data_IF_416240136401
#
_entry.id   IF_416240136401
#
_cell.length_a   1.000
_cell.length_b   1.000
_cell.length_c   1.000
_cell.angle_alpha   90.00
_cell.angle_beta   90.00
_cell.angle_gamma   90.00
#
_symmetry.space_group_name_H-M   'P 1'
#
loop_
_entity.id
_entity.type
_entity.pdbx_description
1 polymer ?
#
# COMPACT_ATOMS: atom_id res chain seq x y z
N UNK A 1 5.58 -19.09 -38.93
CA UNK A 1 4.26 -18.79 -37.83
C UNK A 1 4.74 -19.01 -36.40
N UNK A 2 5.67 -18.11 -35.83
CA UNK A 2 5.56 -19.46 -34.09
C UNK A 2 4.48 -18.26 -33.44
N UNK A 3 3.58 -18.98 -33.14
CA UNK A 3 2.89 -19.00 -31.97
C UNK A 3 3.53 -18.44 -30.58
N UNK A 4 3.15 -17.12 -30.05
CA UNK A 4 3.52 -16.85 -28.96
C UNK A 4 2.89 -17.46 -27.92
N UNK A 5 3.52 -18.59 -27.14
CA UNK A 5 3.22 -19.39 -26.08
C UNK A 5 3.56 -18.50 -24.57
N UNK A 6 2.17 -18.49 -23.81
CA UNK A 6 1.49 -17.88 -22.62
C UNK A 6 1.84 -19.13 -21.50
N UNK A 7 2.33 -19.49 -20.54
CA UNK A 7 2.57 -19.96 -19.60
C UNK A 7 2.06 -19.41 -18.44
N UNK A 8 0.83 -19.93 -17.79
CA UNK A 8 0.20 -19.58 -16.31
C UNK A 8 0.00 -21.02 -15.08
N UNK A 9 0.91 -21.24 -14.57
CA UNK A 9 0.87 -21.65 -13.33
C UNK A 9 -0.40 -21.75 -12.52
N UNK A 10 -1.25 -22.18 -12.16
CA UNK A 10 -2.61 -21.98 -11.18
C UNK A 10 -2.56 -23.24 -9.81
N UNK A 11 -3.17 -22.76 -8.52
CA UNK A 11 -2.72 -23.65 -7.77
C UNK A 11 -3.24 -24.88 -7.70
N UNK A 12 -4.00 -25.85 -8.92
CA UNK A 12 -3.89 -26.71 -9.23
C UNK A 12 -3.01 -26.83 -10.05
N UNK A 13 -2.41 -28.54 -9.45
CA UNK A 13 -1.51 -29.78 -10.08
C UNK A 13 -1.96 -29.89 -11.00
N UNK A 14 -1.63 -29.56 -12.75
CA UNK A 14 -1.50 -29.84 -13.68
C UNK A 14 0.02 -29.88 -14.05
N UNK A 15 0.69 -30.68 -14.14
CA UNK A 15 1.13 -31.67 -14.78
C UNK A 15 3.26 -31.19 -15.24
N UNK A 16 2.97 -29.80 -15.57
CA UNK A 16 4.64 -29.65 -15.91
C UNK A 16 5.18 -29.39 -15.42
N UNK A 17 6.60 -29.75 -14.79
CA UNK A 17 7.87 -29.25 -14.19
C UNK A 17 8.47 -28.06 -14.45
N UNK A 18 8.91 -26.96 -13.87
CA UNK A 18 9.39 -25.61 -14.23
C UNK A 18 10.82 -26.59 -15.15
N UNK A 19 11.21 -27.42 -14.87
CA UNK A 19 12.21 -28.34 -16.13
C UNK A 19 12.02 -28.24 -17.68
N UNK A 20 10.44 -28.86 -17.60
CA UNK A 20 10.07 -29.25 -18.99
C UNK A 20 9.60 -28.25 -19.42
N UNK A 21 8.97 -26.75 -18.71
CA UNK A 21 8.76 -25.54 -19.57
C UNK A 21 10.74 -25.03 -20.52
N UNK A 22 11.31 -24.96 -19.27
CA UNK A 22 13.11 -24.70 -19.84
C UNK A 22 13.22 -24.89 -21.04
N UNK A 23 13.19 -26.21 -20.86
CA UNK A 23 13.51 -27.23 -22.07
C UNK A 23 12.36 -27.16 -23.38
N UNK A 24 11.20 -26.97 -23.37
CA UNK A 24 10.55 -27.24 -24.49
C UNK A 24 9.88 -25.64 -25.04
N UNK A 25 10.04 -24.62 -23.90
CA UNK A 25 9.26 -23.52 -24.80
C UNK A 25 10.31 -22.38 -24.84
N UNK A 26 11.67 -22.54 -25.19
CA UNK A 26 12.22 -21.54 -25.83
C UNK A 26 11.74 -20.11 -26.42
N UNK A 27 10.98 -20.19 -27.16
CA UNK A 27 10.23 -19.07 -27.20
C UNK A 27 9.50 -18.23 -26.37
N UNK A 28 9.20 -18.65 -25.04
CA UNK A 28 7.94 -18.15 -24.11
C UNK A 28 8.34 -16.46 -23.52
N UNK A 29 6.99 -15.87 -23.76
CA UNK A 29 7.06 -14.77 -23.39
C UNK A 29 6.71 -14.04 -22.40
N UNK A 30 5.53 -15.14 -21.53
CA UNK A 30 4.94 -14.94 -20.28
C UNK A 30 5.11 -16.11 -19.66
N UNK A 31 6.21 -16.28 -18.61
CA UNK A 31 5.96 -16.99 -17.73
C UNK A 31 5.17 -16.77 -16.06
N UNK A 32 4.19 -16.93 -15.85
CA UNK A 32 3.40 -16.92 -14.59
C UNK A 32 3.38 -18.22 -13.60
N UNK A 33 4.26 -18.10 -12.66
CA UNK A 33 4.35 -18.97 -11.20
C UNK A 33 3.57 -18.66 -10.15
N UNK A 34 2.19 -19.32 -9.84
CA UNK A 34 1.60 -18.36 -8.92
C UNK A 34 1.15 -20.06 -7.79
N UNK A 35 1.91 -20.01 -6.41
CA UNK A 35 2.00 -20.99 -5.29
C UNK A 35 2.65 -22.25 -5.80
N UNK A 36 3.27 -22.25 -6.64
CA UNK A 36 3.98 -22.77 -6.95
C UNK A 36 5.74 -23.31 -6.10
N UNK A 37 5.80 -24.17 -5.19
CA UNK A 37 6.93 -24.31 -3.99
C UNK A 37 8.34 -25.17 -5.00
N UNK A 38 9.09 -24.55 -4.89
CA UNK A 38 10.75 -25.35 -5.07
C UNK A 38 11.16 -26.18 -3.71
N UNK A 39 11.91 -27.13 -4.13
CA UNK A 39 12.24 -27.98 -2.95
C UNK A 39 13.35 -27.57 -2.38
N UNK A 40 13.97 -26.67 -2.70
CA UNK A 40 14.80 -26.02 -2.28
C UNK A 40 14.83 -24.39 -2.09
N UNK A 41 13.56 -23.87 -2.16
CA UNK A 41 13.58 -22.48 -2.10
C UNK A 41 13.78 -21.64 -3.09
N UNK A 42 14.92 -22.08 -4.20
CA UNK A 42 15.78 -21.74 -5.38
C UNK A 42 14.74 -21.35 -6.79
N UNK A 43 14.87 -20.42 -7.56
CA UNK A 43 14.49 -20.47 -9.00
C UNK A 43 15.28 -21.25 -9.53
N UNK A 44 15.56 -21.80 -10.40
CA UNK A 44 16.24 -22.95 -10.99
C UNK A 44 16.82 -22.28 -12.47
N UNK A 45 18.36 -22.28 -12.30
CA UNK A 45 19.10 -21.24 -13.19
C UNK A 45 18.80 -21.51 -14.38
N UNK A 46 17.67 -22.70 -14.98
CA UNK A 46 17.94 -22.77 -16.42
C UNK A 46 16.78 -21.55 -16.98
N UNK A 47 15.67 -20.98 -15.62
CA UNK A 47 14.98 -19.53 -16.32
C UNK A 47 16.00 -18.55 -17.48
N UNK A 48 17.35 -18.43 -17.30
CA UNK A 48 18.06 -17.46 -18.19
C UNK A 48 18.09 -17.99 -19.43
N UNK A 49 17.64 -19.33 -20.25
CA UNK A 49 17.11 -20.13 -21.31
C UNK A 49 16.11 -18.78 -21.87
N UNK A 50 14.99 -18.67 -21.25
CA UNK A 50 14.24 -17.71 -21.59
C UNK A 50 14.19 -16.36 -22.14
N UNK A 51 15.22 -16.46 -22.67
CA UNK A 51 15.44 -15.25 -23.52
C UNK A 51 15.02 -14.18 -24.15
N UNK A 52 13.28 -14.74 -24.29
CA UNK A 52 12.24 -13.95 -25.40
C UNK A 52 11.35 -13.67 -24.39
N UNK A 53 11.94 -14.35 -22.45
CA UNK A 53 10.19 -13.70 -21.94
C UNK A 53 10.37 -12.11 -21.76
N UNK A 54 9.21 -11.68 -21.60
CA UNK A 54 9.17 -9.91 -21.38
C UNK A 54 7.84 -10.16 -19.76
N UNK A 55 7.61 -11.30 -19.14
CA UNK A 55 6.91 -11.35 -18.14
C UNK A 55 6.94 -12.57 -17.51
N UNK A 56 8.32 -12.37 -16.02
CA UNK A 56 8.10 -13.21 -15.35
C UNK A 56 7.19 -12.82 -13.98
N UNK A 57 6.14 -13.44 -13.97
CA UNK A 57 5.47 -14.00 -12.28
C UNK A 57 6.41 -15.12 -11.47
N UNK A 58 6.77 -15.06 -10.09
CA UNK A 58 6.68 -15.89 -9.11
C UNK A 58 6.27 -15.33 -7.58
N UNK A 59 4.87 -15.61 -8.18
CA UNK A 59 4.22 -14.90 -7.10
C UNK A 59 3.62 -15.86 -5.83
N UNK A 60 3.42 -15.48 -4.13
CA UNK A 60 2.98 -16.61 -3.61
C UNK A 60 3.69 -18.10 -3.57
N UNK A 61 5.32 -17.62 -3.77
CA UNK A 61 6.01 -19.00 -3.82
C UNK A 61 6.73 -18.92 -2.61
N UNK A 62 7.37 -20.33 -1.89
CA UNK A 62 8.79 -20.08 -1.18
C UNK A 62 10.30 -19.84 -1.80
N UNK A 63 9.87 -19.12 -3.05
CA UNK A 63 11.29 -18.46 -3.62
C UNK A 63 11.72 -17.61 -2.63
N UNK A 64 13.27 -17.78 -2.48
CA UNK A 64 13.65 -17.02 -1.75
C UNK A 64 15.16 -16.55 -2.11
N UNK A 65 15.15 -16.70 -2.89
CA UNK A 65 16.55 -16.61 -4.21
C UNK A 65 16.48 -16.70 -5.26
N UNK A 66 17.05 -15.76 -6.05
CA UNK A 66 16.92 -15.89 -7.36
C UNK A 66 18.29 -16.13 -8.42
N UNK A 67 17.95 -16.82 -9.14
CA UNK A 67 19.52 -17.16 -9.99
C UNK A 67 20.47 -15.87 -10.81
N UNK A 68 21.54 -16.02 -10.84
CA UNK A 68 22.69 -15.05 -11.20
C UNK A 68 22.34 -15.30 -12.70
N UNK A 69 21.78 -15.39 -13.65
CA UNK A 69 21.38 -16.08 -14.89
C UNK A 69 19.79 -15.75 -15.26
N UNK A 70 19.15 -14.88 -14.11
CA UNK A 70 17.88 -13.79 -14.31
C UNK A 70 18.48 -12.81 -15.25
N UNK A 71 19.73 -12.45 -15.29
CA UNK A 71 20.42 -11.28 -15.86
C UNK A 71 20.49 -11.41 -17.70
N UNK A 72 20.21 -12.61 -17.69
CA UNK A 72 19.78 -12.81 -19.10
C UNK A 72 18.80 -12.72 -20.35
N UNK A 73 17.57 -12.57 -19.10
CA UNK A 73 16.80 -12.18 -19.42
C UNK A 73 16.34 -10.80 -20.19
N UNK A 74 17.06 -10.50 -21.05
CA UNK A 74 17.05 -9.17 -21.43
C UNK A 74 16.08 -8.18 -22.19
N UNK A 75 15.13 -8.98 -22.74
CA UNK A 75 14.02 -8.65 -23.09
C UNK A 75 12.24 -8.45 -21.88
N UNK A 76 12.86 -8.76 -20.98
CA UNK A 76 12.14 -9.03 -19.81
C UNK A 76 11.55 -7.59 -19.15
N UNK A 77 10.34 -7.07 -19.19
CA UNK A 77 9.46 -5.78 -19.12
C UNK A 77 8.81 -5.99 -17.61
N UNK A 78 8.77 -6.91 -17.26
CA UNK A 78 8.18 -7.00 -16.02
C UNK A 78 8.35 -8.51 -15.26
N UNK A 79 9.00 -7.92 -13.88
CA UNK A 79 9.22 -9.27 -12.82
C UNK A 79 8.61 -9.07 -11.27
N UNK A 80 7.52 -9.77 -11.02
CA UNK A 80 6.83 -9.73 -10.24
C UNK A 80 6.76 -10.19 -9.28
N UNK A 81 7.71 -10.35 -8.01
CA UNK A 81 7.84 -11.56 -6.86
C UNK A 81 7.58 -11.17 -5.94
N UNK A 82 6.44 -10.79 -5.60
CA UNK A 82 5.36 -10.66 -4.27
C UNK A 82 4.78 -11.26 -4.07
N UNK A 83 4.26 -11.56 -2.54
CA UNK A 83 4.47 -12.57 -1.57
C UNK A 83 4.60 -13.67 -1.43
N UNK A 84 6.25 -13.80 -1.15
CA UNK A 84 6.90 -14.95 -0.75
C UNK A 84 6.77 -15.43 0.37
N UNK A 85 5.92 -16.84 0.79
CA UNK A 85 5.19 -17.30 1.87
C UNK A 85 6.42 -18.09 2.72
N UNK A 86 7.53 -17.51 2.46
CA UNK A 86 8.03 -18.42 3.46
C UNK A 86 8.39 -17.05 3.95
N UNK A 87 8.53 -17.11 5.87
CA UNK A 87 8.81 -15.70 6.56
C UNK A 87 9.74 -15.75 7.42
N UNK A 88 10.94 -16.98 7.50
CA UNK A 88 12.31 -17.12 8.28
C UNK A 88 13.31 -16.51 7.66
N UNK A 89 12.96 -16.62 5.99
CA UNK A 89 15.07 -16.52 5.24
C UNK A 89 14.61 -14.90 4.86
N UNK A 90 15.59 -14.19 4.55
CA UNK A 90 15.65 -12.69 3.89
C UNK A 90 15.77 -13.38 2.41
N UNK A 91 15.45 -12.30 1.58
CA UNK A 91 14.75 -12.72 0.07
C UNK A 91 16.10 -12.57 -0.34
N UNK A 92 16.91 -13.36 -1.51
CA UNK A 92 18.38 -12.97 -2.44
C UNK A 92 18.14 -12.50 -3.33
N UNK A 93 18.25 -11.37 -3.95
CA UNK A 93 18.19 -11.00 -5.22
C UNK A 93 19.73 -10.61 -5.68
N UNK A 94 20.39 -11.18 -7.18
CA UNK A 94 21.25 -11.18 -6.92
C UNK A 94 21.44 -9.83 -8.21
N UNK A 95 22.69 -9.44 -7.89
CA UNK A 95 22.89 -7.80 -8.46
C UNK A 95 23.43 -8.13 -10.19
N UNK A 96 22.41 -8.73 -10.30
CA UNK A 96 22.13 -8.50 -12.12
C UNK A 96 21.36 -8.09 -12.71
N UNK A 97 20.41 -7.36 -11.73
CA UNK A 97 19.15 -6.88 -12.52
C UNK A 97 19.06 -5.57 -13.78
N UNK A 98 20.51 -4.90 -12.93
CA UNK A 98 20.95 -3.84 -13.69
C UNK A 98 21.11 -4.29 -15.60
N UNK A 99 21.29 -5.54 -15.88
CA UNK A 99 21.13 -6.08 -17.03
C UNK A 99 19.74 -6.26 -17.89
N UNK A 100 18.86 -5.84 -17.02
CA UNK A 100 17.62 -5.98 -17.68
C UNK A 100 17.07 -4.84 -18.20
N UNK A 101 17.70 -3.86 -19.01
CA UNK A 101 17.59 -2.72 -19.58
C UNK A 101 16.64 -2.30 -19.76
N UNK A 102 15.47 -3.12 -20.51
CA UNK A 102 14.01 -3.00 -20.66
C UNK A 102 12.88 -3.21 -19.51
N UNK A 103 13.27 -3.91 -18.27
CA UNK A 103 12.85 -3.88 -17.21
C UNK A 103 12.03 -2.89 -17.47
N UNK A 104 10.68 -2.23 -17.10
CA UNK A 104 9.57 -1.58 -16.57
C UNK A 104 8.91 -1.52 -15.77
N UNK A 105 8.64 -2.75 -15.22
CA UNK A 105 7.73 -2.95 -13.76
C UNK A 105 8.36 -3.47 -12.53
N UNK A 106 8.97 -3.60 -11.80
CA UNK A 106 9.96 -4.15 -10.52
C UNK A 106 8.77 -4.33 -9.37
N UNK A 107 8.70 -5.74 -9.08
CA UNK A 107 8.32 -5.66 -7.74
C UNK A 107 8.48 -7.13 -6.84
N UNK A 108 8.79 -6.40 -6.06
CA UNK A 108 9.98 -7.37 -5.55
C UNK A 108 9.38 -7.37 -4.00
N UNK A 109 9.34 -9.10 -3.17
CA UNK A 109 8.67 -9.22 -1.96
C UNK A 109 8.55 -8.32 -0.46
N UNK A 110 7.99 -7.59 -0.50
CA UNK A 110 7.40 -6.78 0.87
C UNK A 110 8.12 -7.15 1.79
N UNK A 111 8.94 -6.32 2.60
CA UNK A 111 10.17 -6.15 3.79
C UNK A 111 10.74 -7.25 3.72
N UNK A 112 11.54 -8.24 3.00
CA UNK A 112 11.91 -8.99 2.72
C UNK A 112 13.50 -9.24 1.95
N UNK A 113 13.28 -8.20 1.18
CA UNK A 113 14.77 -8.45 0.03
C UNK A 113 15.80 -7.80 0.35
N UNK A 114 16.82 -8.03 0.30
CA UNK A 114 18.03 -7.40 0.72
C UNK A 114 18.76 -6.14 -0.64
N UNK A 115 18.44 -5.23 -0.24
CA UNK A 115 18.90 -3.94 -1.06
C UNK A 115 20.40 -4.11 -1.62
N UNK A 116 21.03 -4.61 -0.38
CA UNK A 116 22.36 -4.41 -0.55
C UNK A 116 23.46 -4.22 -1.75
N UNK A 117 23.61 -3.55 -2.29
CA UNK A 117 24.40 -3.58 -3.27
C UNK A 117 23.69 -3.96 -5.20
N UNK A 118 22.60 -3.88 -4.72
CA UNK A 118 21.45 -3.60 -6.08
C UNK A 118 21.79 -2.20 -7.03
N UNK A 119 22.22 -2.69 -8.27
CA UNK A 119 22.25 -1.10 -9.03
C UNK A 119 20.87 -0.94 -9.58
N UNK A 120 19.74 -0.25 -9.19
CA UNK A 120 18.73 0.22 -9.93
C UNK A 120 18.66 1.32 -10.68
N UNK A 121 19.65 2.49 -10.32
CA UNK A 121 19.78 3.43 -11.44
C UNK A 121 20.26 3.07 -12.91
N UNK A 122 20.56 2.45 -13.16
CA UNK A 122 21.09 2.07 -14.59
C UNK A 122 19.51 1.18 -15.10
N UNK A 123 18.34 1.22 -14.58
CA UNK A 123 17.15 0.78 -15.06
C UNK A 123 16.73 2.10 -15.98
N UNK A 124 17.07 2.62 -17.35
CA UNK A 124 16.51 3.53 -17.49
C UNK A 124 14.90 3.71 -18.21
N UNK A 125 14.85 2.13 -18.16
CA UNK A 125 12.79 2.26 -18.48
C UNK A 125 12.05 2.31 -17.28
N UNK A 126 12.39 1.94 -16.05
CA UNK A 126 11.64 1.75 -15.00
C UNK A 126 10.83 2.59 -14.83
N UNK A 127 9.34 1.81 -14.54
CA UNK A 127 8.48 2.96 -14.46
C UNK A 127 7.42 2.46 -12.93
N UNK A 128 7.83 1.24 -12.40
CA UNK A 128 7.44 1.06 -11.12
C UNK A 128 8.16 0.19 -10.33
N UNK A 129 9.01 0.86 -9.42
CA UNK A 129 9.31 0.64 -8.25
C UNK A 129 8.84 -0.39 -7.18
N UNK A 130 8.49 -1.37 -6.50
CA UNK A 130 7.85 -1.96 -5.71
C UNK A 130 8.78 -2.96 -4.77
N UNK A 131 8.14 -2.46 -3.33
CA UNK A 131 8.68 -3.35 -2.35
C UNK A 131 9.79 -3.51 -1.94
N UNK A 132 10.50 -2.37 -2.37
CA UNK A 132 11.93 -1.71 -1.91
C UNK A 132 12.23 -1.51 -0.38
N UNK A 133 12.93 -2.45 0.37
CA UNK A 133 13.37 -1.70 1.74
C UNK A 133 14.46 -0.82 1.84
N UNK A 134 14.34 0.35 2.77
CA UNK A 134 14.96 1.13 3.28
C UNK A 134 16.78 0.83 3.38
N UNK A 135 17.41 2.07 4.25
CA UNK A 135 18.94 1.84 4.27
C UNK A 135 19.48 2.11 3.54
N UNK A 136 21.10 2.38 3.50
CA UNK A 136 22.29 3.14 2.82
C UNK A 136 22.05 3.11 0.92
N UNK A 137 21.27 1.89 0.26
CA UNK A 137 21.13 2.01 -0.83
C UNK A 137 20.43 3.39 -1.48
N UNK A 138 19.03 4.06 -0.64
CA UNK A 138 19.22 5.37 -0.79
C UNK A 138 19.48 6.31 -1.13
N UNK A 139 20.46 6.28 -0.26
CA UNK A 139 21.45 7.30 -0.43
C UNK A 139 22.41 7.72 -1.75
N UNK A 140 22.71 6.54 -2.04
CA UNK A 140 23.24 6.00 -3.31
C UNK A 140 23.08 5.96 -4.74
N UNK A 141 21.92 5.31 -4.49
CA UNK A 141 20.58 4.98 -5.93
C UNK A 141 19.59 5.57 -6.54
N UNK A 142 18.62 6.44 -5.08
CA UNK A 142 17.56 7.22 -5.55
C UNK A 142 17.68 8.64 -6.16
N UNK A 143 18.67 9.77 -5.94
CA UNK A 143 19.34 10.50 -6.62
C UNK A 143 19.25 10.07 -7.92
N UNK A 144 19.70 9.35 -8.49
CA UNK A 144 20.09 8.79 -10.08
C UNK A 144 19.24 7.48 -10.46
N UNK A 145 18.20 7.70 -9.76
CA UNK A 145 16.79 6.69 -10.38
C UNK A 145 16.36 7.35 -11.99
N UNK A 146 15.95 6.10 -12.35
CA UNK A 146 15.67 6.86 -13.98
C UNK A 146 14.14 7.90 -13.20
N UNK A 147 14.03 9.32 -14.31
CA UNK A 147 13.23 9.86 -14.35
C UNK A 147 11.87 9.59 -14.39
N UNK A 148 11.93 8.38 -15.39
CA UNK A 148 10.28 7.67 -15.63
C UNK A 148 9.62 6.86 -15.08
N UNK A 149 10.30 6.62 -13.33
CA UNK A 149 9.71 5.91 -12.72
C UNK A 149 8.02 6.59 -11.85
N UNK A 150 6.74 6.21 -12.21
CA UNK A 150 6.23 6.57 -11.96
C UNK A 150 5.04 6.30 -10.67
N UNK A 151 5.63 4.99 -10.47
CA UNK A 151 4.98 4.37 -8.78
C UNK A 151 6.07 3.38 -8.29
N UNK A 152 6.54 4.49 -6.97
CA UNK A 152 7.60 3.76 -5.72
C UNK A 152 7.06 3.54 -4.80
N UNK A 153 7.19 2.65 -4.39
CA UNK A 153 6.92 2.13 -2.65
C UNK A 153 8.47 1.88 -2.50
N UNK A 154 8.03 2.59 -0.93
CA UNK A 154 9.38 2.25 -0.30
C UNK A 154 9.27 2.30 1.12
N UNK A 155 9.81 1.73 1.79
CA UNK A 155 9.65 0.86 3.66
C UNK A 155 10.69 1.02 4.38
N UNK A 156 10.38 0.69 5.56
CA UNK A 156 11.87 0.71 6.09
C UNK A 156 12.49 1.65 6.09
N UNK A 157 12.25 3.22 5.85
CA UNK A 157 12.81 4.00 6.14
C UNK A 157 13.80 4.05 7.30
N UNK A 158 14.65 4.24 7.79
CA UNK A 158 14.96 4.31 9.23
C UNK A 158 16.08 6.16 9.43
N UNK A 159 15.93 6.82 8.41
CA UNK A 159 16.65 8.41 8.84
C UNK A 159 16.22 9.27 8.34
N UNK A 160 16.58 10.23 8.72
CA UNK A 160 15.80 11.77 7.69
C UNK A 160 16.75 11.82 6.14
N UNK A 161 18.20 11.37 6.24
CA UNK A 161 18.39 11.53 5.07
C UNK A 161 18.14 10.43 4.13
N UNK A 162 17.62 9.84 4.48
CA UNK A 162 17.03 8.54 3.23
C UNK A 162 15.48 9.12 3.12
N UNK A 163 14.64 9.39 3.70
CA UNK A 163 13.45 10.34 3.72
C UNK A 163 13.82 11.57 2.71
N UNK A 164 14.49 12.53 2.68
CA UNK A 164 15.32 13.24 1.93
C UNK A 164 15.41 13.20 0.72
N UNK A 165 16.33 11.90 0.12
CA UNK A 165 16.74 11.26 -0.78
C UNK A 165 15.79 11.03 -1.54
N UNK A 166 14.33 10.25 -0.81
CA UNK A 166 13.19 9.83 -1.62
C UNK A 166 12.71 11.24 -1.92
N UNK A 167 12.55 12.71 -1.29
CA UNK A 167 11.82 13.53 -1.72
C UNK A 167 12.47 14.16 -2.64
N UNK A 168 13.99 14.10 -2.93
CA UNK A 168 14.73 14.34 -3.93
C UNK A 168 15.00 13.96 -5.23
N UNK A 169 14.50 12.60 -5.63
CA UNK A 169 14.78 11.64 -6.39
C UNK A 169 14.17 12.63 -7.73
N UNK A 170 14.32 12.53 -8.91
CA UNK A 170 14.09 12.56 -10.18
C UNK A 170 12.80 12.88 -10.63
N UNK A 171 12.07 11.63 -10.20
CA UNK A 171 10.59 11.42 -10.20
C UNK A 171 9.64 12.06 -9.44
N UNK A 172 9.90 13.14 -8.60
CA UNK A 172 9.45 14.01 -8.15
C UNK A 172 9.51 15.08 -8.21
N UNK A 173 11.14 15.59 -8.03
CA UNK A 173 11.28 16.64 -8.75
C UNK A 173 10.75 17.26 -9.90
N UNK A 174 10.60 16.02 -11.12
CA UNK A 174 10.19 16.12 -12.44
C UNK A 174 8.50 16.15 -12.66
N UNK A 175 8.00 15.91 -11.40
CA UNK A 175 6.53 15.72 -11.44
C UNK A 175 6.09 14.60 -12.39
N UNK A 176 6.82 13.58 -12.20
CA UNK A 176 6.68 11.69 -12.85
C UNK A 176 5.79 11.20 -11.87
N UNK A 177 5.56 11.47 -11.02
CA UNK A 177 5.11 10.62 -9.71
C UNK A 177 3.22 10.03 -10.06
N UNK A 178 3.11 9.08 -10.12
CA UNK A 178 1.44 9.02 -10.37
C UNK A 178 1.66 8.28 -8.83
N UNK A 179 2.10 7.37 -8.12
CA UNK A 179 1.70 6.94 -6.93
C UNK A 179 2.98 6.68 -6.03
N UNK A 180 2.97 7.21 -4.71
CA UNK A 180 4.26 7.43 -3.97
C UNK A 180 3.24 6.37 -2.34
N UNK A 181 3.87 5.22 -1.89
CA UNK A 181 3.66 4.72 -0.92
C UNK A 181 5.38 4.53 -0.16
N UNK A 182 4.99 5.58 0.78
CA UNK A 182 6.61 5.61 1.79
C UNK A 182 6.04 5.12 3.48
N UNK A 183 7.12 4.56 4.29
CA UNK A 183 6.90 3.96 5.18
C UNK A 183 8.55 4.22 5.89
N UNK A 184 8.19 5.16 7.24
CA UNK A 184 9.36 5.41 8.23
C UNK A 184 9.01 5.08 9.78
N UNK A 185 7.77 3.89 9.86
CA UNK A 185 7.80 3.86 11.15
C UNK A 185 8.84 2.89 11.57
N UNK A 186 9.89 3.65 12.00
CA UNK A 186 10.93 2.64 12.94
C UNK A 186 11.10 2.26 14.28
N UNK A 187 11.57 0.95 14.45
CA UNK A 187 11.27 1.06 15.80
C UNK A 187 13.00 1.72 16.91
N UNK A 188 13.46 2.41 15.77
CA UNK A 188 14.84 2.86 16.56
C UNK A 188 15.41 4.21 16.63
N UNK A 189 14.66 5.04 15.43
CA UNK A 189 14.66 6.10 15.09
C UNK A 189 13.36 6.94 15.18
N UNK A 190 13.44 7.84 15.88
CA UNK A 190 11.92 9.01 16.11
C UNK A 190 12.11 9.48 14.62
N UNK A 191 11.80 9.28 13.37
CA UNK A 191 11.52 9.86 12.37
C UNK A 191 10.53 10.49 12.06
N UNK A 192 10.55 11.88 12.38
CA UNK A 192 9.21 12.92 12.61
C UNK A 192 9.58 13.58 10.98
N UNK A 193 8.55 13.10 10.13
CA UNK A 193 8.13 13.87 8.81
C UNK A 193 7.78 15.83 9.11
N UNK A 194 8.20 16.73 8.73
CA UNK A 194 7.52 17.44 9.25
C UNK A 194 5.92 18.15 8.70
N UNK A 195 6.68 18.29 7.38
CA UNK A 195 4.98 18.37 6.55
C UNK A 195 5.56 17.89 5.31
N UNK A 196 4.06 17.64 4.11
CA UNK A 196 4.22 17.01 2.62
C UNK A 196 4.10 18.45 2.02
N UNK A 197 5.03 19.72 1.78
CA UNK A 197 4.66 20.49 1.14
C UNK A 197 5.96 20.50 -0.12
N UNK A 198 7.19 19.32 0.21
CA UNK A 198 7.75 18.96 -1.14
C UNK A 198 6.69 17.91 -2.05
N UNK A 199 5.75 17.39 -1.55
CA UNK A 199 5.10 16.81 -2.49
C UNK A 199 3.63 17.51 -3.38
N UNK A 200 3.78 18.84 -2.53
CA UNK A 200 2.70 20.18 -3.25
C UNK A 200 2.48 20.59 -4.81
N UNK A 201 3.84 20.29 -5.47
CA UNK A 201 4.04 20.51 -6.40
C UNK A 201 4.28 19.27 -7.63
N UNK A 202 3.68 18.29 -7.08
CA UNK A 202 3.20 16.67 -7.64
C UNK A 202 1.97 16.67 -7.92
N UNK A 203 1.70 17.55 -9.08
CA UNK A 203 0.68 17.76 -9.96
C UNK A 203 -0.45 16.43 -10.51
N UNK A 204 0.82 15.31 -10.84
CA UNK A 204 0.22 14.26 -11.05
C UNK A 204 -0.16 13.10 -10.97
N UNK A 205 -0.17 13.31 -9.41
CA UNK A 205 0.33 12.47 -8.08
C UNK A 205 -0.88 12.37 -8.08
N UNK A 206 -1.40 10.63 -8.02
CA UNK A 206 -2.81 10.33 -7.73
C UNK A 206 -3.01 9.67 -6.30
N UNK A 207 -1.93 9.12 -6.12
CA UNK A 207 -2.14 7.78 -4.82
C UNK A 207 -1.02 8.03 -4.25
N UNK A 208 -1.52 8.48 -2.85
CA UNK A 208 -0.06 8.64 -1.87
C UNK A 208 -0.66 7.74 -0.38
N UNK A 209 0.14 7.00 0.38
CA UNK A 209 0.41 6.30 1.28
C UNK A 209 1.38 6.42 2.38
N UNK A 210 1.19 7.07 3.57
CA UNK A 210 2.08 7.30 4.33
C UNK A 210 1.90 6.30 5.55
N UNK A 211 3.31 5.49 5.73
CA UNK A 211 3.15 5.20 7.44
C UNK A 211 3.95 5.71 7.72
N UNK A 212 4.08 6.20 9.51
CA UNK A 212 4.84 6.68 10.27
C UNK A 212 4.51 8.21 10.36
N UNK A 213 5.00 8.82 11.26
CA UNK A 213 4.70 10.14 12.40
C UNK A 213 4.70 11.56 11.53
N UNK A 214 3.87 12.07 10.79
CA UNK A 214 3.90 13.00 10.52
C UNK A 214 3.23 14.84 11.43
N UNK A 215 4.45 15.61 11.24
CA UNK A 215 4.26 16.84 11.60
C UNK A 215 4.40 17.15 13.70
N UNK A 216 4.69 18.32 13.94
CA UNK A 216 5.02 19.19 15.03
C UNK A 216 3.15 19.40 15.52
N UNK A 217 2.98 18.79 16.20
CA UNK A 217 1.68 19.81 16.97
C UNK A 217 0.65 20.85 16.89
N UNK A 218 1.80 21.63 15.99
CA UNK A 218 0.96 23.07 16.37
C UNK A 218 0.48 23.86 14.94
N UNK A 219 0.66 22.61 13.26
CA UNK A 219 0.36 23.35 12.32
C UNK A 219 -0.54 22.38 11.49
N UNK A 220 -1.46 22.47 10.65
CA UNK A 220 -2.26 21.12 9.76
C UNK A 220 -1.11 21.57 8.78
N UNK A 221 -1.41 19.74 8.45
CA UNK A 221 -0.72 19.39 7.14
C UNK A 221 -1.55 19.65 5.70
N UNK A 222 -0.58 20.07 4.95
CA UNK A 222 -1.43 20.49 3.76
C UNK A 222 -0.90 19.00 2.54
N UNK A 223 -1.80 18.70 1.49
CA UNK A 223 -2.00 17.49 0.98
C UNK A 223 -1.44 18.00 -0.55
N UNK A 224 -1.22 17.04 -1.70
CA UNK A 224 -1.04 17.28 -3.19
C UNK A 224 -2.89 17.29 -3.56
N UNK A 225 -2.97 18.53 -4.03
CA UNK A 225 -4.73 18.94 -4.59
C UNK A 225 -4.95 17.87 -5.44
N UNK A 226 -4.81 16.75 -6.47
CA UNK A 226 -4.68 16.32 -7.15
C UNK A 226 -4.81 14.77 -6.42
N UNK A 227 -5.04 14.60 -5.34
CA UNK A 227 -5.04 12.96 -4.71
C UNK A 227 -6.32 12.57 -5.22
N UNK A 228 -6.63 11.14 -5.69
CA UNK A 228 -7.58 10.54 -5.76
C UNK A 228 -8.12 9.21 -4.75
N UNK A 229 -6.79 9.05 -3.99
CA UNK A 229 -6.32 7.80 -2.92
C UNK A 229 -5.48 8.23 -1.83
N UNK A 230 -6.10 8.00 -0.97
CA UNK A 230 -4.84 8.71 0.59
C UNK A 230 -5.21 7.07 1.34
N UNK A 231 -4.05 7.02 1.97
CA UNK A 231 -3.71 5.73 2.50
C UNK A 231 -3.16 6.78 3.99
N UNK A 232 -3.12 6.51 5.05
CA UNK A 232 -2.47 7.20 6.63
C UNK A 232 -2.48 5.71 7.35
N UNK A 233 -1.52 6.02 7.60
CA UNK A 233 -1.09 4.69 8.97
C UNK A 233 -0.11 5.35 9.76
N UNK A 234 -0.56 5.32 10.93
CA UNK A 234 0.27 5.85 12.29
C UNK A 234 1.30 6.91 12.09
N UNK A 235 0.36 7.93 11.44
CA UNK A 235 0.62 9.22 11.03
C UNK A 235 0.98 9.94 12.19
N UNK A 236 0.32 10.03 13.46
CA UNK A 236 -0.59 10.70 13.92
C UNK A 236 -0.60 11.82 13.98
N UNK A 237 -1.46 11.94 13.06
CA UNK A 237 -2.65 13.47 12.98
C UNK A 237 -3.22 13.51 14.04
N UNK A 238 -3.29 15.00 15.01
CA UNK A 238 -3.51 15.41 16.08
C UNK A 238 -4.90 16.20 15.71
N UNK A 239 -4.52 17.32 14.42
CA UNK A 239 -5.37 18.75 14.14
C UNK A 239 -6.84 17.97 13.52
N UNK A 240 -7.84 18.76 13.84
CA UNK A 240 -9.02 18.84 13.07
C UNK A 240 -8.30 19.60 11.44
N UNK A 241 -7.96 20.82 11.50
CA UNK A 241 -7.42 21.63 10.27
C UNK A 241 -6.66 20.60 9.78
N UNK A 242 -6.14 19.72 9.64
CA UNK A 242 -5.56 18.63 8.68
C UNK A 242 -6.59 18.11 8.34
N UNK A 243 -7.50 17.59 8.96
CA UNK A 243 -8.70 16.67 8.29
C UNK A 243 -9.75 17.53 7.31
N UNK A 244 -9.49 19.26 7.92
CA UNK A 244 -10.53 19.86 6.84
C UNK A 244 -9.27 20.15 5.62
N UNK A 245 -8.31 20.30 5.43
CA UNK A 245 -6.81 19.85 4.34
C UNK A 245 -7.25 19.34 3.38
N UNK A 246 -7.35 18.19 4.13
CA UNK A 246 -8.13 16.73 3.26
C UNK A 246 -9.30 16.60 3.01
N UNK A 247 -10.44 17.23 3.91
CA UNK A 247 -11.86 17.71 3.07
C UNK A 247 -11.62 18.86 1.99
N UNK A 248 -10.86 19.35 1.70
CA UNK A 248 -10.80 20.49 0.73
C UNK A 248 -10.64 19.57 -0.27
N UNK A 249 -9.66 18.63 -0.75
CA UNK A 249 -9.55 17.86 -1.92
C UNK A 249 -10.97 17.25 -2.81
N UNK A 250 -10.66 18.31 -3.81
CA UNK A 250 -11.76 18.01 -4.50
C UNK A 250 -11.77 16.55 -5.50
N UNK A 251 -10.66 16.05 -5.72
CA UNK A 251 -10.84 14.69 -6.70
C UNK A 251 -10.60 13.59 -5.75
N UNK A 252 -10.29 14.01 -4.33
CA UNK A 252 -10.41 12.62 -3.11
C UNK A 252 -11.41 11.74 -3.08
N UNK A 253 -11.06 10.47 -4.03
CA UNK A 253 -12.38 9.40 -4.20
C UNK A 253 -12.07 8.09 -2.86
N UNK A 254 -10.87 8.06 -2.08
CA UNK A 254 -10.36 7.09 -1.31
C UNK A 254 -9.77 7.32 -0.64
N UNK A 255 -10.39 6.95 0.48
CA UNK A 255 -9.75 7.24 2.27
C UNK A 255 -9.55 6.28 2.79
N UNK A 256 -8.05 5.69 3.45
CA UNK A 256 -7.75 4.83 4.74
C UNK A 256 -7.20 5.53 5.75
N UNK A 257 -8.00 5.38 6.92
CA UNK A 257 -7.37 5.70 7.87
C UNK A 257 -7.04 4.52 8.39
N UNK A 258 -5.68 4.39 9.49
CA UNK A 258 -5.35 3.15 9.94
C UNK A 258 -4.93 3.34 11.26
N UNK A 259 -4.75 1.96 12.25
CA UNK A 259 -4.54 2.63 13.68
C UNK A 259 -2.98 3.67 13.79
N UNK A 260 -3.64 4.74 14.83
CA UNK A 260 -2.74 5.65 15.23
C UNK A 260 -2.76 6.60 13.98
N UNK A 261 -3.49 6.87 12.63
CA UNK A 261 -3.56 7.84 11.70
C UNK A 261 -4.16 9.08 11.66
N UNK A 262 -5.00 9.04 12.98
CA UNK A 262 -5.64 10.23 13.59
C UNK A 262 -5.62 9.94 15.09
N UNK A 263 -5.53 10.99 15.76
CA UNK A 263 -5.27 10.92 17.40
C UNK A 263 -5.80 11.77 17.83
N UNK A 264 -7.37 12.44 17.40
CA UNK A 264 -7.58 13.62 17.73
C UNK A 264 -8.97 12.70 18.62
N UNK A 265 -9.40 13.07 19.33
CA UNK A 265 -10.88 12.84 19.77
C UNK A 265 -11.99 13.14 19.31
N UNK A 266 -12.10 14.05 18.58
CA UNK A 266 -13.29 14.44 17.93
C UNK A 266 -12.93 14.89 16.27
N UNK A 267 -13.34 14.56 15.26
CA UNK A 267 -13.38 14.76 14.01
C UNK A 267 -15.10 15.01 13.50
N UNK A 268 -15.07 16.47 13.31
CA UNK A 268 -15.86 16.87 11.72
C UNK A 268 -15.86 16.54 10.78
N UNK A 269 -16.42 16.46 9.88
CA UNK A 269 -16.90 16.48 8.67
C UNK A 269 -17.89 17.99 7.99
N UNK A 270 -17.24 19.20 7.82
CA UNK A 270 -18.20 20.08 7.12
C UNK A 270 -18.78 19.99 6.28
N UNK A 271 -19.82 20.75 5.95
CA UNK A 271 -20.92 20.62 4.96
C UNK A 271 -19.56 21.24 3.55
N UNK A 272 -19.62 20.83 2.50
CA UNK A 272 -19.04 20.42 0.98
C UNK A 272 -17.79 20.03 1.23
N UNK A 273 -17.61 19.55 2.09
CA UNK A 273 -15.77 18.66 2.80
C UNK A 273 -16.38 17.47 1.36
N UNK A 274 -15.30 16.44 1.23
CA UNK A 274 -15.14 15.29 0.95
C UNK A 274 -16.17 15.66 -0.17
N UNK A 275 -15.89 16.74 -1.35
CA UNK A 275 -16.97 16.52 -2.82
C UNK A 275 -17.01 15.21 -3.76
N UNK A 276 -16.09 14.44 -3.40
CA UNK A 276 -15.90 13.46 -4.49
C UNK A 276 -15.80 12.04 -3.42
N UNK A 277 -16.09 12.09 -2.70
CA UNK A 277 -15.45 10.86 -1.78
C UNK A 277 -16.12 9.89 -2.14
N UNK A 278 -16.03 8.70 -2.16
CA UNK A 278 -16.99 7.60 -2.98
C UNK A 278 -16.61 6.33 -1.27
N UNK A 279 -15.33 5.88 -0.55
CA UNK A 279 -14.89 5.26 -0.29
C UNK A 279 -14.01 5.66 1.26
N UNK A 280 -15.36 5.11 2.26
CA UNK A 280 -13.89 5.87 3.72
C UNK A 280 -13.91 4.51 4.67
N UNK A 281 -12.97 3.88 4.99
CA UNK A 281 -12.56 3.02 5.77
C UNK A 281 -11.64 3.76 7.07
N UNK A 282 -12.11 3.61 8.01
CA UNK A 282 -11.35 4.05 9.19
C UNK A 282 -11.47 2.68 10.27
N UNK A 283 -9.75 2.10 10.12
CA UNK A 283 -9.47 0.99 10.97
C UNK A 283 -9.21 1.72 12.53
N UNK A 284 -9.16 1.07 13.91
CA UNK A 284 -8.55 1.61 15.07
C UNK A 284 -7.55 2.54 15.21
N UNK A 285 -8.81 3.32 14.93
CA UNK A 285 -8.62 5.00 16.13
C UNK A 285 -8.62 4.86 17.20
N UNK A 286 -8.14 4.44 17.81
CA UNK A 286 -8.24 4.41 19.60
C UNK A 286 -8.85 5.31 20.20
N UNK A 287 -8.40 6.83 19.94
CA UNK A 287 -8.74 8.16 20.50
C UNK A 287 -10.17 8.58 20.34
N UNK A 288 -10.48 8.21 18.51
CA UNK A 288 -11.71 8.91 18.27
C UNK A 288 -13.02 8.80 19.70
N UNK A 289 -13.40 9.63 19.97
CA UNK A 289 -14.85 9.04 20.57
C UNK A 289 -16.30 10.17 19.78
N UNK A 290 -15.70 11.15 19.32
CA UNK A 290 -16.74 11.76 18.96
C UNK A 290 -16.93 12.02 17.10
N UNK A 291 -17.56 11.66 16.45
CA UNK A 291 -17.65 11.84 14.96
C UNK A 291 -18.72 12.53 14.61
N UNK A 292 -18.43 13.69 13.87
CA UNK A 292 -19.93 14.78 13.96
C UNK A 292 -19.75 14.43 11.79
N UNK A 293 -20.51 14.35 11.25
CA UNK A 293 -20.61 14.24 10.01
C UNK A 293 -22.35 15.75 10.01
N UNK A 294 -21.73 17.05 9.24
CA UNK A 294 -22.58 17.45 8.64
C UNK A 294 -23.46 17.25 7.28
N UNK A 295 -24.78 18.04 7.40
CA UNK A 295 -25.41 17.48 6.30
C UNK A 295 -24.71 18.71 5.26
N UNK A 296 -24.42 17.59 3.64
CA UNK A 296 -24.07 17.81 2.85
C UNK A 296 -22.39 17.73 3.07
N UNK A 297 -21.67 17.34 3.71
CA UNK A 297 -20.41 16.70 3.88
C UNK A 297 -20.65 15.33 2.90
N UNK A 298 -19.70 14.54 2.16
CA UNK A 298 -19.12 13.87 1.92
C UNK A 298 -20.45 13.21 0.91
N UNK A 299 -21.01 13.94 0.09
CA UNK A 299 -22.62 13.83 -0.86
C UNK A 299 -22.18 12.36 -1.64
N UNK A 300 -21.27 11.82 -2.17
CA UNK A 300 -20.89 10.93 -2.96
C UNK A 300 -20.48 9.41 -1.84
N UNK A 301 -20.74 9.24 -0.70
CA UNK A 301 -19.74 8.72 -0.10
C UNK A 301 -20.77 6.82 -0.69
N UNK A 302 -20.42 6.02 -1.09
CA UNK A 302 -20.94 4.80 -1.72
C UNK A 302 -21.04 3.99 -0.44
N UNK A 303 -19.54 3.69 0.08
CA UNK A 303 -18.99 2.39 0.89
C UNK A 303 -18.39 3.24 2.20
N UNK A 304 -18.93 2.95 3.07
CA UNK A 304 -18.34 3.14 4.98
C UNK A 304 -17.75 2.02 5.67
N UNK A 305 -16.36 2.06 5.86
CA UNK A 305 -16.24 1.01 7.09
C UNK A 305 -15.66 1.13 8.43
N UNK A 306 -15.92 1.11 9.09
CA UNK A 306 -15.52 1.80 10.62
C UNK A 306 -15.51 -0.13 11.63
N UNK A 307 -14.05 0.06 11.65
CA UNK A 307 -13.27 -1.22 12.58
C UNK A 307 -12.67 -0.98 13.04
N UNK A 308 -12.59 -1.67 14.75
CA UNK A 308 -11.82 -1.67 15.62
C UNK A 308 -11.64 0.14 16.46
N UNK A 309 -12.60 0.51 16.29
CA UNK A 309 -12.60 1.99 17.02
C UNK A 309 -13.36 2.01 18.68
N UNK A 310 -12.77 1.69 19.42
CA UNK A 310 -13.52 0.97 20.52
C UNK A 310 -13.83 2.62 21.40
N UNK A 311 -13.29 3.46 21.33
CA UNK A 311 -13.98 4.45 22.08
C UNK A 311 -14.74 5.54 21.41
N UNK A 312 -15.19 5.31 20.01
CA UNK A 312 -16.65 5.83 19.32
C UNK A 312 -17.86 5.33 20.00
N UNK A 313 -18.22 6.76 20.75
CA UNK A 313 -19.26 6.91 21.28
C UNK A 313 -21.00 5.94 20.26
N UNK A 314 -21.02 6.56 19.25
CA UNK A 314 -22.21 6.55 18.47
C UNK A 314 -21.69 7.05 16.97
N UNK A 315 -22.88 6.48 15.99
CA UNK A 315 -22.64 6.76 14.50
C UNK A 315 -22.98 8.52 14.28
N UNK A 316 -22.19 9.39 13.77
CA UNK A 316 -22.86 10.88 12.91
C UNK A 316 -23.90 10.57 12.49
N UNK A 317 -25.11 11.36 13.41
CA UNK A 317 -26.49 11.67 12.75
C UNK A 317 -26.13 12.05 11.01
N UNK A 318 -25.02 12.47 10.98
CA UNK A 318 -25.34 13.35 9.53
C UNK A 318 -25.04 12.38 8.19
N UNK A 319 -25.02 11.01 8.32
CA UNK A 319 -24.86 9.97 7.88
C UNK A 319 -26.27 9.81 6.77
N UNK A 320 -27.21 9.82 7.79
CA UNK A 320 -28.95 9.91 7.89
C UNK A 320 -29.13 10.35 6.16
N UNK A 321 -28.83 11.69 5.95
CA UNK A 321 -28.52 12.22 5.02
C UNK A 321 -27.83 11.91 3.90
N UNK A 322 -26.85 10.80 3.57
CA UNK A 322 -25.87 10.64 2.65
C UNK A 322 -26.77 9.17 1.77
N UNK A 323 -27.26 9.99 1.21
CA UNK A 323 -28.51 8.96 -0.06
C UNK A 323 -27.26 8.40 -0.74
N UNK A 324 -26.25 8.55 -1.13
CA UNK A 324 -25.61 7.55 -1.99
C UNK A 324 -24.84 6.58 -0.83
N UNK A 325 -24.83 6.03 0.03
CA UNK A 325 -24.64 5.24 0.96
C UNK A 325 -25.02 4.31 0.63
N UNK A 326 -24.39 2.92 -0.04
CA UNK A 326 -24.81 1.29 -0.45
C UNK A 326 -23.85 0.52 0.63
N UNK A 327 -23.25 1.01 0.95
CA UNK A 327 -22.70 -0.71 1.88
C UNK A 327 -22.12 -0.10 3.29
N UNK A 328 -22.58 -0.41 4.48
CA UNK A 328 -21.53 0.07 5.71
C UNK A 328 -21.78 -1.39 6.22
N UNK A 329 -20.15 -1.08 6.82
CA UNK A 329 -19.37 -2.65 7.46
C UNK A 329 -19.01 -1.84 8.76
N UNK A 330 -19.53 -2.49 10.27
CA UNK A 330 -19.30 -2.17 11.39
C UNK A 330 -18.43 -3.25 11.88
N UNK A 331 -16.99 -3.47 12.53
CA UNK A 331 -16.93 -4.74 12.82
C UNK A 331 -16.06 -4.23 14.41
N UNK A 332 -15.96 -5.44 14.96
CA UNK A 332 -15.20 -5.10 16.12
C UNK A 332 -15.11 -3.66 17.03
N UNK A 333 -16.37 -3.05 17.26
CA UNK A 333 -16.67 -2.17 18.22
C UNK A 333 -16.86 -2.14 19.59
N UNK A 334 -16.32 -1.62 20.64
CA UNK A 334 -17.45 -1.41 21.43
C UNK A 334 -18.48 -2.12 22.07
N UNK A 335 -18.90 -2.38 22.85
CA UNK A 335 -20.59 -3.44 23.45
C UNK A 335 -21.15 -2.32 24.07
N UNK A 336 -20.98 -0.97 24.07
CA UNK A 336 -21.70 0.11 24.25
C UNK A 336 -22.00 0.67 23.18
N UNK A 337 -21.13 1.05 22.09
CA UNK A 337 -21.52 1.41 20.57
C UNK A 337 -22.45 0.64 19.97
N UNK A 338 -22.49 -0.97 20.14
CA UNK A 338 -23.48 -1.72 19.56
C UNK A 338 -24.78 -1.66 20.50
N UNK A 339 -25.12 -1.46 21.75
CA UNK A 339 -26.09 -1.40 22.72
C UNK A 339 -27.04 -0.17 21.73
N UNK A 340 -26.24 1.40 21.93
CA UNK A 340 -26.74 2.54 21.40
C UNK A 340 -27.11 2.41 20.02
N UNK A 341 -26.41 1.63 19.11
CA UNK A 341 -26.67 1.18 17.65
C UNK A 341 -28.08 0.67 17.21
N UNK A 342 -28.31 -0.41 18.16
CA UNK A 342 -29.58 -1.08 18.41
C UNK A 342 -30.68 -0.30 19.14
N UNK A 343 -30.38 0.51 19.81
CA UNK A 343 -31.44 1.42 20.52
C UNK A 343 -32.12 2.54 20.29
N UNK A 344 -31.14 3.54 19.92
CA UNK A 344 -30.72 5.02 19.19
C UNK A 344 -30.49 4.69 18.06
N UNK A 345 -29.58 4.59 17.38
CA UNK A 345 -29.01 4.94 16.28
C UNK A 345 -29.55 4.15 14.66
N UNK A 346 -30.66 3.60 14.70
CA UNK A 346 -31.15 2.83 13.76
C UNK A 346 -31.50 3.81 12.46
N UNK A 347 -32.22 4.68 12.73
CA UNK A 347 -33.11 5.53 12.43
C UNK A 347 -31.44 6.35 11.11
N UNK A 348 -30.56 6.11 11.81
CA UNK A 348 -28.99 6.66 10.94
C UNK A 348 -28.88 5.57 9.75
N UNK A 349 -29.13 4.46 9.72
CA UNK A 349 -28.74 3.33 9.08
C UNK A 349 -30.06 2.60 8.39
N UNK A 350 -31.14 2.91 8.36
CA UNK A 350 -32.45 2.19 7.90
C UNK A 350 -32.10 2.69 6.14
N UNK A 351 -31.39 3.57 5.46
CA UNK A 351 -31.51 3.79 4.61
C UNK A 351 -30.25 3.58 3.24
N UNK A 352 -29.57 2.37 4.05
CA UNK A 352 -28.40 1.86 3.73
C UNK A 352 -28.85 0.31 3.04
N UNK A 353 -28.60 0.39 2.29
CA UNK A 353 -29.05 -1.28 1.61
C UNK A 353 -28.15 -2.74 2.10
N UNK A 354 -26.99 -2.25 2.32
CA UNK A 354 -26.15 -3.53 2.83
C UNK A 354 -25.07 -2.79 4.30
N UNK A 355 -26.10 -3.52 5.17
CA UNK A 355 -25.16 -3.63 6.63
C UNK A 355 -25.22 -4.65 7.19
N UNK A 356 -23.54 -4.70 7.26
CA UNK A 356 -22.77 -5.86 7.90
C UNK A 356 -22.09 -5.37 9.60
N UNK A 357 -22.63 -5.91 10.42
CA UNK A 357 -21.85 -5.97 11.50
C UNK A 357 -21.66 -7.25 12.02
N UNK A 358 -20.18 -7.03 12.92
CA UNK A 358 -19.55 -7.63 12.83
C UNK A 358 -19.09 -7.86 14.46
N UNK A 359 -19.13 -8.17 15.58
CA UNK A 359 -18.61 -7.84 16.72
C UNK A 359 -17.73 -9.34 17.31
N UNK A 360 -17.24 -8.83 18.57
CA UNK A 360 -15.81 -9.37 19.01
C UNK A 360 -16.39 -11.27 19.47
N UNK A 361 -15.85 -11.87 18.93
CA UNK A 361 -15.91 -13.66 19.54
C UNK A 361 -15.99 -13.15 21.20
N UNK A 362 -17.28 -13.73 21.75
CA UNK A 362 -17.37 -13.81 23.21
C UNK A 362 -16.02 -14.01 24.09
N UNK A 363 -14.81 -14.96 23.54
CA UNK A 363 -14.19 -15.32 24.06
C UNK A 363 -12.63 -14.39 24.01
N UNK A 364 -13.04 -13.61 23.37
CA UNK A 364 -11.56 -12.42 23.17
C UNK A 364 -11.15 -11.64 24.44
N UNK A 365 -12.17 -11.31 25.54
CA UNK A 365 -12.15 -10.60 26.55
C UNK A 365 -12.05 -11.29 27.78
N UNK A 366 -11.22 -12.46 27.67
CA UNK A 366 -10.70 -12.82 28.86
C UNK A 366 -9.79 -12.58 29.52
N UNK A 367 -9.31 -11.63 30.38
CA UNK A 367 -8.06 -10.71 31.09
C UNK A 367 -7.19 -12.01 31.46
N UNK A 368 -7.56 -13.12 31.27
CA UNK A 368 -6.76 -14.60 32.15
C UNK A 368 -5.92 -15.28 31.21
N UNK A 369 -6.09 -14.61 29.69
CA UNK A 369 -4.93 -15.26 28.55
C UNK A 369 -4.45 -13.66 28.28
N UNK A 370 -2.89 -13.22 28.70
CA UNK A 370 -2.25 -12.50 28.78
C UNK A 370 -1.54 -12.27 27.51
N UNK A 371 -1.48 -11.26 27.50
CA UNK A 371 -0.55 -10.43 26.08
C UNK A 371 0.71 -11.72 25.49
N UNK A 372 0.18 -12.14 24.26
CA UNK A 372 1.21 -12.60 23.47
C UNK A 372 1.33 -12.24 22.34
#
# INVERSE_FOLDING_TARGET
MSESTDIIFGEERAGLSLEHVYKNFQLLRVLNIVGSNTSDGTLPSEIGSLIHLRYLGIRCTNIIELPESIGNLRNLLILDYRGVEDFRNEVRVPNVLWKLERLRHLFLPYDRTSMRGLKLSTLKSLQTLWGVGGGNWLLNEMLTLSPSVKRLHIEGISSKEQLTAVFQCQSVILDQLYSLYIDWLSSDENVELQNLELLCHCHHLRKLGLRGRIGEKSLPIEFPSNLKKIKLLFTYLALQETMETLGRLLNLKYIYLSRDSYVGSEWTCKVGEFPQLEQLEILDLPNLEEWRVERGAMPHLTKLQIWQCEKLKKLPEGLKFIASLRELHIAYMSEAFYRRLQQEDLHIIQHIPTVRIKEWPQNWRDPSLGNM
#
